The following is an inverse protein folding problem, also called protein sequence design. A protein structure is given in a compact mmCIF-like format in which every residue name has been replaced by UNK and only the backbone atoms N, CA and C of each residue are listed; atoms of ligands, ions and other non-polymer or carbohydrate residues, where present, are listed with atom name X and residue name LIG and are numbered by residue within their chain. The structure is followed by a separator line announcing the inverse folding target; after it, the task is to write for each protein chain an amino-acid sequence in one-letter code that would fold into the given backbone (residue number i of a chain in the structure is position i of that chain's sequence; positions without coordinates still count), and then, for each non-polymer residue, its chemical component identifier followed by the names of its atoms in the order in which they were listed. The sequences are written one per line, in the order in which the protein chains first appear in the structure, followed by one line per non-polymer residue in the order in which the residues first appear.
data_IF_091189240854
#
_entry.id   IF_091189240854
#
_cell.length_a   1.000
_cell.length_b   1.000
_cell.length_c   1.000
_cell.angle_alpha   90.00
_cell.angle_beta   90.00
_cell.angle_gamma   90.00
#
_symmetry.space_group_name_H-M   'P 1'
#
loop_
_entity.id
_entity.type
_entity.pdbx_description
1 polymer ?
#
# COMPACT_ATOMS: atom_id res chain seq x y z
N UNK A 1 22.96 7.14 8.24
CA UNK A 1 22.23 6.83 9.55
C UNK A 1 22.61 5.30 9.70
N UNK A 2 23.39 4.39 10.69
CA UNK A 2 23.85 3.42 11.20
C UNK A 2 22.97 2.89 12.23
N UNK A 3 22.20 2.02 11.37
CA UNK A 3 21.26 0.82 11.83
C UNK A 3 21.83 0.15 12.66
N UNK A 4 22.72 0.26 13.49
CA UNK A 4 23.64 -0.81 14.58
C UNK A 4 22.90 -0.72 15.78
N UNK A 5 22.62 -1.09 16.49
CA UNK A 5 22.51 -0.41 18.29
C UNK A 5 20.93 -0.87 18.43
N UNK A 6 20.08 -2.32 18.22
CA UNK A 6 19.03 -2.18 18.63
C UNK A 6 18.67 -3.38 19.85
N UNK A 7 20.01 -4.15 20.51
CA UNK A 7 19.87 -4.96 21.65
C UNK A 7 20.06 -4.63 22.76
N UNK A 8 20.31 -2.65 22.93
CA UNK A 8 21.05 -2.35 24.21
C UNK A 8 19.85 -1.45 24.60
N UNK A 9 18.54 -1.45 24.32
CA UNK A 9 17.58 -0.54 24.31
C UNK A 9 16.84 -0.66 25.60
N UNK A 10 16.85 -0.10 26.80
CA UNK A 10 15.95 -0.75 27.91
C UNK A 10 14.31 -0.77 27.26
N UNK A 11 13.63 -1.39 27.11
CA UNK A 11 12.38 -1.82 26.83
C UNK A 11 11.36 -0.61 27.18
N UNK A 12 11.76 0.13 28.31
CA UNK A 12 10.90 1.37 28.29
C UNK A 12 10.70 2.71 27.91
N UNK A 13 12.15 2.15 26.63
CA UNK A 13 12.48 3.39 26.28
C UNK A 13 12.86 3.46 24.70
N UNK A 14 12.11 1.80 24.48
CA UNK A 14 11.74 1.47 22.74
C UNK A 14 10.17 2.14 22.03
N UNK A 15 9.63 2.27 22.64
CA UNK A 15 8.27 2.85 22.27
C UNK A 15 8.97 4.76 21.76
N UNK A 16 9.33 5.59 22.27
CA UNK A 16 9.97 6.77 22.54
C UNK A 16 10.51 6.86 21.27
N UNK A 17 11.68 5.38 21.06
CA UNK A 17 12.75 5.88 19.53
C UNK A 17 12.02 5.05 18.70
N UNK A 18 10.58 4.56 18.61
CA UNK A 18 10.32 3.17 16.97
C UNK A 18 8.72 4.01 16.78
N UNK A 19 8.68 5.61 17.47
CA UNK A 19 7.55 6.24 16.70
C UNK A 19 6.30 5.57 17.42
N UNK A 20 6.30 4.13 18.09
CA UNK A 20 5.02 3.43 18.35
C UNK A 20 4.24 4.15 19.50
N UNK A 21 2.73 4.78 18.94
CA UNK A 21 2.33 5.04 20.06
C UNK A 21 0.81 4.16 19.72
N UNK A 22 0.57 3.38 20.94
CA UNK A 22 -0.24 2.06 21.41
C UNK A 22 -1.43 3.10 21.62
N UNK A 23 -2.46 2.67 20.95
CA UNK A 23 -3.95 2.93 21.49
C UNK A 23 -4.54 1.82 21.62
N UNK A 24 -5.42 1.74 22.94
CA UNK A 24 -6.21 0.73 23.62
C UNK A 24 -7.83 1.26 23.53
N UNK A 25 -8.70 1.00 22.53
CA UNK A 25 -10.12 1.81 22.58
C UNK A 25 -10.23 3.08 22.17
N UNK A 26 -9.10 3.40 20.81
CA UNK A 26 -8.77 5.55 21.12
C UNK A 26 -8.11 5.85 21.83
N UNK A 27 -7.49 5.34 23.31
CA UNK A 27 -6.85 5.98 23.93
C UNK A 27 -5.38 5.53 24.45
N UNK A 28 -4.39 6.94 24.13
CA UNK A 28 -3.01 6.20 24.53
C UNK A 28 -2.93 5.96 25.87
N UNK A 29 -2.23 4.04 25.93
CA UNK A 29 -1.86 3.70 27.20
C UNK A 29 -0.57 4.03 27.43
N UNK A 30 -0.23 5.48 28.56
CA UNK A 30 0.70 5.69 28.56
C UNK A 30 1.69 5.07 30.19
N UNK A 31 2.33 4.03 30.17
CA UNK A 31 3.44 3.61 30.84
C UNK A 31 3.10 2.14 31.22
N UNK A 32 3.65 1.33 29.94
CA UNK A 32 3.65 -0.18 29.58
C UNK A 32 4.87 -0.68 30.17
N UNK A 33 4.66 -1.37 31.26
CA UNK A 33 5.84 -2.06 32.18
C UNK A 33 5.71 -3.33 31.85
N UNK A 34 6.37 -3.60 30.31
CA UNK A 34 7.04 -5.06 29.82
C UNK A 34 7.68 -5.94 31.31
N UNK A 35 7.06 -6.39 32.25
CA UNK A 35 7.14 -7.01 33.10
C UNK A 35 7.08 -8.73 32.84
N UNK A 36 8.26 -9.51 33.29
CA UNK A 36 8.71 -10.51 33.46
C UNK A 36 7.06 -11.32 33.43
N UNK A 37 6.48 -12.50 33.19
CA UNK A 37 5.34 -13.00 33.35
C UNK A 37 5.79 -13.92 34.67
N UNK A 38 5.48 -13.24 36.04
CA UNK A 38 5.16 -14.30 37.35
C UNK A 38 3.89 -15.14 36.62
N UNK A 39 4.15 -16.60 36.96
CA UNK A 39 3.14 -17.50 37.05
C UNK A 39 2.46 -17.27 38.62
N UNK A 40 1.59 -16.79 38.19
CA UNK A 40 0.40 -17.21 39.80
C UNK A 40 -1.00 -17.23 39.53
N UNK A 41 -1.30 -18.83 39.61
CA UNK A 41 -2.67 -19.54 39.04
C UNK A 41 -4.13 -18.56 39.96
N UNK A 42 -4.49 -17.60 39.57
CA UNK A 42 -5.45 -17.35 40.16
C UNK A 42 -6.80 -17.35 39.04
N UNK A 43 -7.79 -18.23 39.14
CA UNK A 43 -9.13 -18.58 38.39
C UNK A 43 -9.62 -17.16 37.79
N UNK A 44 -9.33 -17.39 35.99
CA UNK A 44 -9.95 -16.11 35.04
C UNK A 44 -10.95 -16.89 34.37
N UNK A 45 -12.22 -17.38 33.70
CA UNK A 45 -13.08 -17.82 33.27
C UNK A 45 -12.23 -18.14 31.91
N UNK A 46 -12.13 -18.94 31.34
CA UNK A 46 -11.81 -19.39 29.86
C UNK A 46 -13.36 -19.41 29.17
N UNK A 47 -13.09 -17.62 29.33
CA UNK A 47 -14.23 -17.59 28.02
C UNK A 47 -13.20 -18.06 26.84
N UNK A 48 -13.70 -18.69 25.37
CA UNK A 48 -12.61 -19.28 24.62
C UNK A 48 -12.56 -17.47 24.06
N UNK A 49 -11.10 -17.33 24.05
CA UNK A 49 -11.13 -16.17 23.42
C UNK A 49 -10.95 -17.10 21.90
N UNK A 50 -11.80 -16.57 20.57
CA UNK A 50 -11.58 -16.33 19.52
C UNK A 50 -10.31 -16.09 19.10
N UNK A 51 -9.31 -17.13 18.85
CA UNK A 51 -7.88 -16.80 17.92
C UNK A 51 -8.07 -16.10 17.25
N UNK A 52 -8.24 -14.59 17.28
CA UNK A 52 -8.23 -13.64 15.71
C UNK A 52 -7.08 -14.39 15.03
N UNK A 53 -7.27 -15.35 13.75
CA UNK A 53 -6.39 -15.63 13.16
C UNK A 53 -6.09 -14.49 12.53
N UNK A 54 -4.77 -14.05 13.01
CA UNK A 54 -4.12 -12.99 11.74
C UNK A 54 -3.77 -13.16 10.42
N UNK A 55 -4.74 -13.34 9.72
CA UNK A 55 -4.73 -13.20 8.53
C UNK A 55 -3.25 -12.19 7.92
N UNK A 56 -2.11 -12.96 7.37
CA UNK A 56 -1.31 -12.04 6.93
C UNK A 56 -1.25 -11.74 5.45
N UNK A 57 -1.86 -10.57 5.54
CA UNK A 57 -2.31 -9.17 4.42
C UNK A 57 -0.64 -9.36 3.48
N UNK A 58 -0.38 -10.13 3.07
CA UNK A 58 0.58 -9.22 1.79
C UNK A 58 0.41 -8.46 0.64
N UNK A 59 0.89 -7.30 0.73
CA UNK A 59 0.14 -6.13 -0.65
C UNK A 59 1.46 -6.40 -1.26
N UNK A 60 0.97 -6.45 -2.86
CA UNK A 60 1.82 -6.61 -3.90
C UNK A 60 1.15 -5.35 -4.91
N UNK A 61 2.21 -4.71 -5.60
CA UNK A 61 2.26 -3.81 -6.79
C UNK A 61 1.60 -4.84 -8.12
N UNK A 62 0.31 -4.60 -8.75
CA UNK A 62 0.21 -5.09 -9.80
C UNK A 62 -0.46 -3.80 -10.47
N UNK A 63 -0.83 -4.06 -12.33
CA UNK A 63 -1.49 -3.39 -12.63
C UNK A 63 -3.01 -4.24 -12.87
N UNK A 64 -3.95 -2.95 -12.38
CA UNK A 64 -5.13 -3.39 -12.08
C UNK A 64 -5.62 -2.79 -13.07
N UNK A 65 -6.68 -3.41 -13.88
CA UNK A 65 -7.70 -3.37 -15.18
C UNK A 65 -8.77 -1.93 -14.42
N UNK A 66 -9.02 -0.85 -14.60
CA UNK A 66 -9.95 0.14 -14.57
C UNK A 66 -10.57 0.53 -16.04
N UNK A 67 -11.83 1.48 -15.43
CA UNK A 67 -12.68 1.79 -16.64
C UNK A 67 -11.47 3.14 -17.17
N UNK A 68 -11.96 3.57 -18.20
CA UNK A 68 -11.89 5.17 -18.77
C UNK A 68 -11.98 6.11 -18.26
N UNK A 69 -13.11 5.97 -17.58
CA UNK A 69 -13.34 7.37 -16.79
C UNK A 69 -13.04 7.54 -15.42
N UNK A 70 -12.66 6.24 -14.86
CA UNK A 70 -12.02 6.31 -13.72
C UNK A 70 -10.47 6.70 -13.37
N UNK A 71 -9.79 6.81 -14.83
CA UNK A 71 -8.39 7.25 -14.82
C UNK A 71 -8.44 8.81 -14.15
N UNK A 72 -8.87 9.79 -14.16
CA UNK A 72 -8.62 11.22 -13.80
C UNK A 72 -8.63 11.00 -12.54
N UNK A 73 -9.12 9.84 -11.35
CA UNK A 73 -8.76 9.64 -10.30
C UNK A 73 -7.01 8.93 -9.89
N UNK A 74 -6.04 8.55 -11.13
CA UNK A 74 -5.19 8.25 -10.86
C UNK A 74 -3.98 9.04 -11.22
N UNK A 75 -3.91 10.17 -12.02
CA UNK A 75 -2.89 11.34 -12.18
C UNK A 75 -1.86 11.39 -11.39
N UNK A 76 -0.68 11.53 -11.76
CA UNK A 76 0.22 10.92 -10.99
C UNK A 76 0.58 9.38 -10.81
N UNK A 77 -0.21 8.59 -11.32
CA UNK A 77 0.16 7.38 -10.50
C UNK A 77 1.03 6.63 -12.49
N UNK A 78 1.23 5.24 -12.42
CA UNK A 78 2.29 4.47 -13.71
C UNK A 78 0.68 3.97 -14.25
N UNK A 79 1.02 4.05 -15.61
CA UNK A 79 -0.55 3.34 -16.34
C UNK A 79 -0.18 2.84 -17.46
N UNK A 80 -0.62 1.98 -18.00
CA UNK A 80 -0.21 1.00 -19.40
C UNK A 80 -1.97 1.22 -19.77
N UNK A 81 -2.20 1.93 -21.30
CA UNK A 81 -3.02 2.25 -22.04
C UNK A 81 -2.50 1.69 -23.16
N UNK A 82 -4.19 1.08 -23.79
CA UNK A 82 -3.92 0.61 -24.99
C UNK A 82 -5.32 1.25 -25.77
N UNK A 83 -4.77 1.77 -27.37
CA UNK A 83 -5.89 2.29 -28.35
C UNK A 83 -6.07 1.11 -28.91
N UNK A 84 -7.26 1.43 -30.02
CA UNK A 84 -7.18 0.25 -30.78
C UNK A 84 -6.16 0.33 -32.09
N UNK A 85 -5.88 -0.51 -31.98
CA UNK A 85 -5.01 -0.82 -33.12
C UNK A 85 -3.49 -0.55 -33.14
N UNK A 86 -3.61 -0.01 -31.59
CA UNK A 86 -1.71 0.57 -31.72
C UNK A 86 -1.60 -0.22 -30.48
N UNK A 87 0.15 -0.17 -30.35
CA UNK A 87 0.71 -1.04 -29.02
C UNK A 87 0.35 0.11 -27.97
N UNK A 88 0.48 -1.16 -26.73
CA UNK A 88 -0.06 -0.62 -25.60
C UNK A 88 1.26 0.23 -24.89
N UNK A 89 0.60 1.24 -24.80
CA UNK A 89 1.92 2.74 -24.10
C UNK A 89 1.45 2.65 -22.53
N UNK A 90 3.08 2.70 -21.99
CA UNK A 90 3.05 2.26 -20.32
C UNK A 90 4.31 3.88 -20.24
N UNK A 91 3.80 4.34 -19.12
CA UNK A 91 4.08 5.67 -18.76
C UNK A 91 3.18 6.07 -17.59
N UNK A 92 3.95 7.57 -16.58
CA UNK A 92 2.93 7.94 -15.91
C UNK A 92 1.94 9.16 -16.49
N UNK A 93 0.63 8.34 -15.66
CA UNK A 93 -0.70 9.74 -16.33
C UNK A 93 -0.12 10.99 -15.84
N UNK A 94 -0.24 11.73 -16.59
CA UNK A 94 0.32 13.27 -16.08
C UNK A 94 -0.78 13.76 -16.00
N UNK A 95 -2.04 13.78 -17.04
CA UNK A 95 -3.82 14.45 -16.87
C UNK A 95 -4.56 13.89 -17.47
N UNK A 96 -5.26 13.85 -17.08
CA UNK A 96 -6.65 13.29 -18.24
C UNK A 96 -7.94 14.44 -18.20
N UNK A 97 -8.00 15.06 -19.68
CA UNK A 97 -8.54 16.51 -19.96
C UNK A 97 -9.08 16.33 -21.65
N UNK A 98 -10.34 16.72 -21.50
CA UNK A 98 -10.88 17.04 -22.95
C UNK A 98 -10.63 15.24 -23.53
N UNK A 99 -11.37 14.61 -23.00
CA UNK A 99 -11.27 13.18 -23.82
C UNK A 99 -9.83 12.64 -23.89
N UNK A 100 -8.98 13.16 -23.34
CA UNK A 100 -7.68 12.37 -23.59
C UNK A 100 -7.05 12.43 -22.33
N UNK A 101 -5.99 11.29 -22.18
CA UNK A 101 -4.86 11.30 -21.44
C UNK A 101 -3.78 11.47 -21.72
N UNK A 102 -2.86 12.21 -21.04
CA UNK A 102 -1.56 12.74 -20.85
C UNK A 102 -0.60 11.94 -20.50
N UNK A 103 0.19 10.98 -21.14
CA UNK A 103 0.88 10.05 -20.89
C UNK A 103 2.74 10.47 -20.38
N UNK A 104 3.55 10.78 -19.82
CA UNK A 104 4.79 10.84 -19.53
C UNK A 104 5.09 9.37 -19.77
N UNK A 105 6.36 9.23 -20.82
CA UNK A 105 6.85 8.14 -21.42
C UNK A 105 8.57 8.30 -21.45
N UNK A 106 9.03 7.26 -20.82
CA UNK A 106 10.32 7.27 -20.51
C UNK A 106 11.29 6.22 -21.95
N UNK A 107 11.66 6.80 -23.00
CA UNK A 107 12.15 5.75 -24.22
C UNK A 107 13.53 6.11 -23.77
N UNK A 108 14.61 5.53 -25.13
CA UNK A 108 16.11 5.03 -25.21
C UNK A 108 16.34 7.19 -25.46
N UNK A 109 15.42 7.98 -25.88
CA UNK A 109 16.11 9.45 -26.14
C UNK A 109 16.10 10.67 -25.08
N UNK A 110 15.23 9.88 -23.88
CA UNK A 110 14.42 10.78 -23.35
C UNK A 110 12.79 10.89 -22.35
N UNK A 111 12.44 12.00 -22.22
CA UNK A 111 10.93 11.96 -21.65
C UNK A 111 9.85 12.31 -22.70
N UNK A 112 8.64 11.66 -23.22
CA UNK A 112 8.36 12.17 -23.89
C UNK A 112 6.56 12.16 -23.54
N UNK A 113 5.69 13.28 -24.17
CA UNK A 113 4.38 13.06 -23.65
C UNK A 113 4.01 12.71 -24.98
N UNK A 114 3.07 11.23 -24.69
CA UNK A 114 1.73 11.03 -25.73
C UNK A 114 0.93 11.26 -25.24
N UNK A 115 -0.49 11.65 -25.79
CA UNK A 115 -1.61 11.67 -26.04
C UNK A 115 -2.31 10.56 -26.17
N UNK A 116 -3.43 10.23 -25.38
CA UNK A 116 -3.88 8.87 -25.70
C UNK A 116 -5.88 9.18 -25.85
N UNK A 117 -5.91 8.96 -26.65
CA UNK A 117 -8.07 8.98 -26.96
C UNK A 117 -8.22 8.02 -25.83
N UNK A 118 -9.21 8.58 -25.26
CA UNK A 118 -9.95 7.86 -24.40
C UNK A 118 -11.28 6.96 -25.12
N UNK A 119 -11.54 8.07 -26.16
CA UNK A 119 -12.59 7.00 -26.73
C UNK A 119 -12.65 5.63 -27.56
N UNK A 120 -11.03 5.88 -27.65
CA UNK A 120 -10.19 4.98 -28.61
C UNK A 120 -9.76 3.07 -27.46
N UNK A 121 -9.86 3.69 -26.50
CA UNK A 121 -9.11 2.86 -25.31
C UNK A 121 -9.99 1.47 -25.24
N UNK A 122 -9.32 0.65 -25.67
CA UNK A 122 -9.61 -0.99 -25.32
C UNK A 122 -9.10 -1.18 -24.01
N UNK A 123 -7.61 -0.98 -23.66
CA UNK A 123 -7.29 -1.35 -22.04
C UNK A 123 -6.74 -0.27 -21.35
N UNK A 124 -7.16 -0.15 -20.21
CA UNK A 124 -6.89 0.26 -19.26
C UNK A 124 -6.10 -0.20 -17.62
N UNK A 125 -5.03 -0.01 -17.76
CA UNK A 125 -4.21 -0.59 -15.98
C UNK A 125 -3.89 0.38 -15.62
N UNK A 126 -3.88 0.96 -14.17
CA UNK A 126 -2.93 1.32 -13.16
C UNK A 126 -2.31 0.11 -12.85
N UNK A 127 -1.05 0.57 -12.26
CA UNK A 127 -0.37 0.15 -11.29
C UNK A 127 -0.72 0.62 -9.85
N UNK A 128 -1.06 0.08 -9.01
CA UNK A 128 -1.09 -0.09 -7.88
C UNK A 128 -1.16 -0.67 -6.56
N UNK A 129 -0.97 -0.48 -5.36
CA UNK A 129 -0.42 -1.58 -4.56
C UNK A 129 -1.87 -2.31 -3.93
N UNK A 130 -2.13 -3.36 -4.45
CA UNK A 130 -3.04 -4.46 -3.99
C UNK A 130 -2.65 -4.86 -2.79
N UNK A 131 -3.70 -5.23 -1.95
CA UNK A 131 -3.85 -6.23 -0.74
C UNK A 131 -3.89 -7.93 -1.38
N UNK A 132 -3.34 -8.98 -1.36
CA UNK A 132 -3.29 -10.55 -2.27
C UNK A 132 -3.56 -11.18 -0.84
N UNK A 133 -4.86 -11.99 -0.56
CA UNK A 133 -5.13 -13.25 -0.24
C UNK A 133 -4.91 -14.29 -0.65
N UNK A 134 -3.76 -14.80 0.58
CA UNK A 134 -3.28 -16.14 0.27
C UNK A 134 -4.49 -16.95 0.08
N UNK A 135 -4.84 -17.77 -1.04
CA UNK A 135 -5.81 -19.39 -0.99
C UNK A 135 -4.58 -20.01 -0.56
N UNK A 136 -4.40 -21.00 0.82
CA UNK A 136 -3.61 -22.44 0.85
C UNK A 136 -3.82 -23.23 -0.09
#
# INVERSE_FOLDING_TARGET
MNLAFLPFVPVEQLHRKLGLEVLVNGEPVKGLRLGEVSRDVAAVHEQPQERKRFRLVRKRWLYQKVKPSELPAYVGRRVRLQERGDPARTGLLVDVANGEALVQQRLSGGRFMAYVSLAELVKAEVFVLKKVEETP
#
